data_IF_608596895516
#
_entry.id   IF_608596895516
#
_cell.length_a   1.000
_cell.length_b   1.000
_cell.length_c   1.000
_cell.angle_alpha   90.00
_cell.angle_beta   90.00
_cell.angle_gamma   90.00
#
_symmetry.space_group_name_H-M   'P 1'
#
loop_
_entity.id
_entity.type
_entity.pdbx_description
1 polymer ?
#
# COMPACT_ATOMS: atom_id res chain seq x y z
N UNK A 1 2.96 10.67 3.31
CA UNK A 1 2.37 11.90 4.05
C UNK A 1 1.06 11.05 5.04
N UNK A 2 0.36 10.47 4.47
CA UNK A 2 -1.07 10.20 4.80
C UNK A 2 -0.74 9.23 6.50
N UNK A 3 0.20 7.72 6.50
CA UNK A 3 0.76 6.98 6.96
C UNK A 3 1.23 8.08 8.40
N UNK A 4 2.18 9.43 8.27
CA UNK A 4 2.54 10.03 8.99
C UNK A 4 1.61 10.95 9.55
N UNK A 5 0.81 11.22 8.94
CA UNK A 5 -0.83 12.37 9.53
C UNK A 5 -1.32 11.36 10.44
N UNK A 6 -1.88 9.87 10.14
CA UNK A 6 -2.42 9.12 10.76
C UNK A 6 -1.71 8.68 11.88
N UNK A 7 -0.29 8.29 11.67
CA UNK A 7 0.24 8.08 13.12
C UNK A 7 0.70 9.30 14.26
N UNK A 8 -0.11 10.32 13.66
CA UNK A 8 0.24 11.59 14.67
C UNK A 8 -0.80 12.11 15.73
N UNK A 9 -2.16 11.39 14.68
CA UNK A 9 -3.44 11.56 14.96
C UNK A 9 -3.61 10.43 15.89
N UNK A 10 -3.21 8.87 16.37
CA UNK A 10 -3.04 8.03 16.68
C UNK A 10 -4.25 7.08 15.92
N UNK A 11 -4.19 7.12 15.00
CA UNK A 11 -5.34 5.99 13.78
C UNK A 11 -4.90 5.33 13.93
N UNK A 12 -6.04 4.09 13.35
CA UNK A 12 -5.35 2.67 12.73
C UNK A 12 -5.22 2.89 11.54
N UNK A 13 -3.89 2.25 11.70
CA UNK A 13 -3.57 1.79 9.80
C UNK A 13 -2.77 0.67 9.78
N UNK A 14 -2.81 0.33 8.56
CA UNK A 14 -1.38 -0.66 7.90
C UNK A 14 -1.20 -0.34 6.69
N UNK A 15 0.27 -0.42 6.81
CA UNK A 15 1.17 -0.03 5.28
C UNK A 15 1.68 -1.64 4.46
N UNK A 16 1.43 -1.69 3.48
CA UNK A 16 2.03 -2.50 2.54
C UNK A 16 2.96 -2.04 1.75
N UNK A 17 4.27 -2.54 1.90
CA UNK A 17 5.37 -1.76 0.96
C UNK A 17 5.83 -2.99 0.20
N UNK A 18 6.08 -2.92 -1.39
CA UNK A 18 6.37 -3.62 -2.40
C UNK A 18 7.30 -2.92 -2.96
N UNK A 19 8.58 -3.33 -3.10
CA UNK A 19 9.81 -3.03 -4.05
C UNK A 19 10.14 -4.58 -4.43
N UNK A 20 11.35 -4.28 -5.76
CA UNK A 20 11.86 -5.14 -5.95
C UNK A 20 13.05 -6.07 -5.23
N UNK A 21 13.97 -5.47 -4.64
CA UNK A 21 14.84 -5.68 -3.75
C UNK A 21 14.81 -4.90 -2.27
N UNK A 22 15.40 -5.70 -1.67
CA UNK A 22 15.68 -4.35 -0.20
C UNK A 22 16.72 -3.67 -0.65
N UNK A 23 18.03 -3.49 -1.48
CA UNK A 23 18.36 -2.38 -1.63
C UNK A 23 17.79 -1.31 -2.14
N UNK A 24 16.69 -1.72 -3.05
CA UNK A 24 15.86 -0.65 -3.90
C UNK A 24 15.25 -0.19 -2.87
N UNK A 25 14.23 -0.86 -1.72
CA UNK A 25 13.60 -0.17 -0.67
C UNK A 25 13.93 0.80 0.24
N UNK A 26 14.35 2.01 -0.56
CA UNK A 26 15.15 3.04 0.39
C UNK A 26 14.35 3.84 1.79
N UNK A 27 12.80 3.38 1.90
CA UNK A 27 12.46 3.67 3.12
C UNK A 27 11.80 2.36 3.80
N UNK A 28 12.36 1.22 3.32
CA UNK A 28 11.86 -0.10 3.98
C UNK A 28 12.02 0.24 5.26
N UNK A 29 13.60 0.06 5.93
CA UNK A 29 13.77 0.41 7.71
C UNK A 29 13.55 1.17 8.33
N UNK A 30 13.46 2.56 7.76
CA UNK A 30 13.19 3.78 8.49
C UNK A 30 11.24 3.62 8.93
N UNK A 31 10.59 2.88 7.90
CA UNK A 31 9.30 2.80 8.21
C UNK A 31 9.19 1.15 8.86
N UNK A 32 10.28 0.52 8.94
CA UNK A 32 9.73 -0.64 10.24
C UNK A 32 10.11 -0.03 11.28
N UNK A 33 11.03 0.61 11.33
CA UNK A 33 11.92 1.15 12.85
C UNK A 33 10.38 2.09 13.34
N UNK A 34 9.84 2.71 12.23
CA UNK A 34 8.95 3.99 12.67
C UNK A 34 7.63 4.05 13.28
N UNK A 35 7.03 2.22 12.78
CA UNK A 35 5.71 2.02 12.63
C UNK A 35 5.70 0.69 13.03
N UNK A 36 6.82 -0.25 13.31
CA UNK A 36 6.90 -1.39 13.55
C UNK A 36 5.92 -2.49 13.08
N UNK A 37 4.93 -3.14 13.46
CA UNK A 37 4.25 -4.14 13.72
C UNK A 37 3.29 -3.99 12.39
N UNK A 38 3.15 -2.25 12.22
CA UNK A 38 2.11 -1.94 11.36
C UNK A 38 2.81 -1.75 10.15
N UNK A 39 3.93 -2.30 9.69
CA UNK A 39 4.16 -2.68 8.23
C UNK A 39 4.56 -3.50 7.86
N UNK A 40 3.91 -4.00 6.66
CA UNK A 40 4.85 -5.00 5.66
C UNK A 40 5.42 -4.78 5.11
N UNK A 41 6.64 -5.16 4.10
CA UNK A 41 7.38 -5.20 3.21
C UNK A 41 7.45 -6.88 2.61
N UNK A 42 7.24 -6.37 1.04
CA UNK A 42 7.48 -7.48 0.33
C UNK A 42 8.54 -7.15 -0.89
N UNK A 43 8.88 -8.06 -0.95
CA UNK A 43 10.24 -8.59 -2.03
C UNK A 43 9.97 -9.07 -3.22
N UNK A 44 9.70 -8.37 -4.48
CA UNK A 44 9.37 -9.20 -5.85
C UNK A 44 10.49 -10.37 -6.15
N UNK A 45 11.64 -10.02 -5.71
CA UNK A 45 12.99 -10.91 -6.00
C UNK A 45 12.88 -12.44 -5.35
N UNK A 46 12.19 -12.13 -4.24
CA UNK A 46 11.85 -13.01 -3.21
C UNK A 46 10.63 -14.00 -3.56
N UNK A 47 9.84 -13.61 -4.52
CA UNK A 47 8.46 -13.74 -5.03
C UNK A 47 7.56 -13.70 -3.49
N UNK A 48 7.74 -12.49 -2.63
CA UNK A 48 6.81 -12.25 -1.96
C UNK A 48 6.01 -11.55 -2.43
N UNK A 49 4.51 -11.43 -1.92
CA UNK A 49 3.26 -10.80 -2.57
C UNK A 49 2.15 -10.48 -1.47
N UNK A 50 1.77 -9.45 -2.34
CA UNK A 50 0.35 -9.40 -0.97
C UNK A 50 -1.16 -10.10 -1.52
N UNK A 51 -1.24 -10.47 -0.61
CA UNK A 51 -2.32 -11.76 -0.51
C UNK A 51 -3.82 -10.70 -0.49
N UNK A 52 -4.28 -9.71 -1.67
CA UNK A 52 -4.43 -8.36 -1.69
C UNK A 52 -6.26 -8.85 -0.99
N UNK A 53 -6.60 -10.76 -1.93
CA UNK A 53 -7.66 -10.86 -1.35
C UNK A 53 -8.30 -10.86 -0.44
N UNK A 54 -7.42 -11.63 0.93
CA UNK A 54 -7.60 -11.95 1.70
C UNK A 54 -6.99 -10.34 2.96
N UNK A 55 -6.21 -9.33 2.20
CA UNK A 55 -6.25 -8.19 3.05
C UNK A 55 -7.68 -7.48 2.79
N UNK A 56 -8.05 -7.42 1.38
CA UNK A 56 -9.59 -6.36 1.51
C UNK A 56 -10.51 -7.27 2.03
N UNK A 57 -10.60 -8.46 2.11
CA UNK A 57 -11.62 -8.95 2.48
C UNK A 57 -11.87 -8.94 4.25
N UNK A 58 -11.02 -8.59 4.92
CA UNK A 58 -10.90 -8.24 6.33
C UNK A 58 -10.46 -7.31 6.76
N UNK A 59 -10.99 -6.30 5.85
CA UNK A 59 -11.13 -4.93 6.30
C UNK A 59 -12.46 -4.57 7.08
N UNK A 60 -12.31 -3.39 8.26
CA UNK A 60 -13.61 -3.46 8.91
C UNK A 60 -14.63 -2.33 8.13
N UNK A 61 -15.80 -2.29 8.44
CA UNK A 61 -16.40 -1.32 7.29
C UNK A 61 -16.12 0.32 7.91
N UNK A 62 -15.83 1.43 6.99
CA UNK A 62 -15.32 2.88 7.13
C UNK A 62 -13.93 2.48 6.74
N UNK A 63 -13.24 1.57 6.45
CA UNK A 63 -11.91 1.54 6.44
C UNK A 63 -11.56 2.05 5.04
N UNK A 64 -10.49 2.95 4.62
CA UNK A 64 -10.21 3.68 3.61
C UNK A 64 -8.98 2.92 3.15
N UNK A 65 -8.60 2.33 1.64
CA UNK A 65 -7.72 2.34 1.02
C UNK A 65 -7.22 3.48 0.11
N UNK A 66 -5.66 3.41 0.22
CA UNK A 66 -4.50 4.67 -0.27
C UNK A 66 -3.60 3.83 -1.03
N UNK A 67 -4.04 3.77 -2.71
CA UNK A 67 -3.06 3.02 -3.07
C UNK A 67 -1.75 3.57 -4.03
N UNK A 68 -0.67 3.37 -4.09
CA UNK A 68 0.59 4.28 -4.77
C UNK A 68 0.95 3.78 -5.83
N UNK A 69 1.73 3.74 -7.03
CA UNK A 69 2.39 3.47 -7.69
C UNK A 69 2.56 3.13 -9.22
N UNK A 70 3.21 2.10 -9.86
CA UNK A 70 2.72 1.91 -11.26
C UNK A 70 1.17 1.75 -11.60
N UNK A 71 0.81 2.41 -12.81
CA UNK A 71 -0.38 2.08 -13.57
C UNK A 71 -0.87 0.81 -13.27
N UNK A 72 -0.26 -0.43 -13.73
CA UNK A 72 -0.56 -1.68 -13.48
C UNK A 72 -1.06 -2.16 -11.94
N UNK A 73 0.05 -1.46 -11.03
CA UNK A 73 -1.06 -2.15 -9.80
C UNK A 73 -1.78 -1.08 -9.07
N UNK A 74 -1.70 0.12 -9.45
CA UNK A 74 -3.39 0.87 -9.04
C UNK A 74 -4.31 0.33 -9.73
N UNK A 75 -4.02 -0.20 -10.90
CA UNK A 75 -5.49 -0.86 -11.83
C UNK A 75 -5.82 -2.14 -11.07
N UNK A 76 -4.61 -3.08 -10.88
CA UNK A 76 -5.07 -4.06 -10.30
C UNK A 76 -5.72 -3.92 -9.01
N UNK A 77 -4.81 -3.31 -7.74
CA UNK A 77 -5.82 -3.46 -6.22
C UNK A 77 -7.06 -2.08 -6.73
N UNK A 78 -7.66 -1.52 -7.64
CA UNK A 78 -8.74 -0.61 -7.65
C UNK A 78 -9.46 -1.49 -8.61
N UNK A 79 -9.24 -2.44 -9.63
CA UNK A 79 -10.36 -3.53 -9.99
C UNK A 79 -10.75 -4.91 -8.72
N UNK A 80 -9.52 -5.27 -7.58
CA UNK A 80 -9.76 -6.39 -6.86
C UNK A 80 -10.66 -5.64 -5.70
N UNK A 81 -10.46 -3.86 -5.69
CA UNK A 81 -10.99 -4.14 -4.26
C UNK A 81 -12.78 -3.60 -4.78
N UNK A 82 -13.09 -2.93 -6.11
CA UNK A 82 -14.17 -3.08 -6.77
C UNK A 82 -15.24 -4.32 -6.35
N UNK A 83 -14.31 -5.65 -6.94
CA UNK A 83 -15.07 -7.25 -7.10
C UNK A 83 -14.88 -7.29 -5.27
N UNK A 84 -14.52 -7.21 -4.90
CA UNK A 84 -14.82 -7.59 -3.26
C UNK A 84 -16.12 -6.20 -2.24
N UNK A 85 -16.65 -5.55 -3.36
CA UNK A 85 -17.45 -4.65 -2.96
C UNK A 85 -16.86 -2.92 -2.15
N UNK A 86 -16.12 -3.14 -2.30
CA UNK A 86 -15.51 -1.20 -1.98
C UNK A 86 -16.36 -0.56 -2.42
N UNK A 87 -16.59 0.24 -1.85
CA UNK A 87 -17.41 1.82 -2.51
C UNK A 87 -15.83 2.42 -3.12
N UNK A 88 -16.35 3.37 -4.58
CA UNK A 88 -15.43 3.80 -5.05
C UNK A 88 -14.95 5.10 -4.12
N UNK A 89 -15.58 5.82 -3.39
CA UNK A 89 -15.42 6.82 -2.37
C UNK A 89 -14.44 6.54 -1.27
N UNK A 90 -14.20 5.42 -1.02
CA UNK A 90 -13.05 4.84 0.32
C UNK A 90 -11.57 4.07 -0.55
N UNK A 91 -11.36 3.69 -2.12
CA UNK A 91 -10.52 3.99 -2.74
C UNK A 91 -9.76 4.79 -3.37
N UNK A 92 -8.66 4.94 -2.53
CA UNK A 92 -8.41 6.75 -3.20
C UNK A 92 -6.95 6.15 -3.76
N UNK A 93 -6.19 6.67 -5.13
CA UNK A 93 -5.11 6.53 -5.89
C UNK A 93 -4.01 7.66 -6.34
N UNK A 94 -3.10 7.29 -6.11
CA UNK A 94 -2.05 7.97 -6.45
C UNK A 94 -0.83 7.80 -8.08
N UNK A 95 -0.91 8.49 -9.22
CA UNK A 95 0.34 7.94 -10.11
C UNK A 95 1.34 8.35 -9.12
N UNK A 96 2.59 7.41 -8.80
CA UNK A 96 3.86 7.66 -9.33
C UNK A 96 3.98 8.27 -10.60
N UNK A 97 4.46 8.91 -11.48
CA UNK A 97 4.57 10.04 -12.37
C UNK A 97 6.28 9.66 -11.86
N UNK A 98 7.03 8.30 -13.06
CA UNK A 98 8.45 8.48 -13.12
C UNK A 98 8.74 9.44 -14.21
N UNK A 99 9.74 10.21 -14.12
CA UNK A 99 10.17 11.62 -14.42
C UNK A 99 10.36 10.81 -15.90
N UNK A 100 9.71 11.55 -17.00
CA UNK A 100 10.19 10.89 -18.01
C UNK A 100 11.50 10.70 -18.65
N UNK A 101 11.92 9.48 -19.15
CA UNK A 101 12.88 8.88 -19.58
C UNK A 101 13.28 10.57 -20.53
N UNK A 102 14.76 10.90 -20.30
CA UNK A 102 15.03 12.07 -20.80
C UNK A 102 16.02 11.52 -22.13
#
# INVERSE_FOLDING_TARGET
AQTAQLAAEGGNFELHYTCRTASLGTYADVLRERYDRRVRLYYDDRDERIELDRLLSSQPLGTHLYVCGPSGMIGWVRDRAASLGWPAETVHFEHFAAPQPG
#
